data_IF_260800478651
#
_entry.id   IF_260800478651
#
_cell.length_a   1.000
_cell.length_b   1.000
_cell.length_c   1.000
_cell.angle_alpha   90.00
_cell.angle_beta   90.00
_cell.angle_gamma   90.00
#
_symmetry.space_group_name_H-M   'P 1'
#
loop_
_entity.id
_entity.type
_entity.pdbx_description
1 polymer ?
#
# COMPACT_ATOMS: atom_id res chain seq x y z
N UNK A 1 -24.73 12.93 68.05
CA UNK A 1 -24.68 11.30 68.20
C UNK A 1 -24.88 10.02 67.12
N UNK A 2 -23.77 9.69 67.16
CA UNK A 2 -23.34 8.47 66.28
C UNK A 2 -23.18 9.37 64.09
N UNK A 3 -22.27 8.44 64.04
CA UNK A 3 -21.21 7.56 63.46
C UNK A 3 -20.79 7.59 62.00
N UNK A 4 -19.38 7.41 61.72
CA UNK A 4 -18.46 6.78 60.59
C UNK A 4 -18.99 7.33 59.42
N UNK A 5 -18.17 8.62 58.11
CA UNK A 5 -16.80 7.28 57.14
C UNK A 5 -18.03 6.38 56.18
N UNK A 6 -18.06 7.03 55.20
CA UNK A 6 -17.21 5.99 54.08
C UNK A 6 -16.88 6.63 52.77
N UNK A 7 -15.89 6.96 51.83
CA UNK A 7 -15.42 7.73 50.73
C UNK A 7 -16.18 6.89 49.40
N UNK A 8 -16.32 8.07 48.50
CA UNK A 8 -16.32 7.81 47.01
C UNK A 8 -15.81 6.09 46.33
N UNK A 9 -16.57 6.00 44.85
CA UNK A 9 -16.99 7.02 43.91
C UNK A 9 -17.80 6.81 42.91
N UNK A 10 -18.54 8.21 42.19
CA UNK A 10 -18.82 8.61 41.22
C UNK A 10 -18.74 7.31 39.83
N UNK A 11 -20.01 6.86 39.43
CA UNK A 11 -19.88 5.81 38.00
C UNK A 11 -20.72 7.26 37.15
N UNK A 12 -19.62 7.95 36.45
CA UNK A 12 -20.64 9.15 35.42
C UNK A 12 -20.88 8.20 34.18
N UNK A 13 -22.39 8.03 34.39
CA UNK A 13 -22.45 7.35 32.80
C UNK A 13 -22.56 8.72 31.90
N UNK A 14 -21.58 8.45 31.25
CA UNK A 14 -21.55 9.10 29.62
C UNK A 14 -22.08 8.64 28.82
N UNK A 15 -23.07 8.34 28.08
CA UNK A 15 -23.62 8.18 26.54
C UNK A 15 -22.63 7.01 25.95
N UNK A 16 -23.21 6.10 25.48
CA UNK A 16 -23.09 5.82 24.47
C UNK A 16 -23.28 6.44 23.52
N UNK A 17 -21.46 6.87 22.79
CA UNK A 17 -21.44 7.18 21.49
C UNK A 17 -21.04 5.79 20.41
N UNK A 18 -21.98 5.29 20.13
CA UNK A 18 -21.97 4.74 18.50
C UNK A 18 -21.33 3.79 18.41
N UNK A 19 -21.61 2.83 18.74
CA UNK A 19 -20.95 1.93 16.89
C UNK A 19 -19.91 2.34 15.46
N UNK A 20 -18.93 1.88 15.35
CA UNK A 20 -18.49 1.75 13.77
C UNK A 20 -17.69 2.68 13.46
N UNK A 21 -16.26 3.03 13.59
CA UNK A 21 -15.41 3.00 12.31
C UNK A 21 -15.41 1.97 12.62
N UNK A 22 -15.26 0.53 11.75
CA UNK A 22 -14.52 0.05 10.79
C UNK A 22 -14.35 0.60 9.86
N UNK A 23 -13.98 2.01 9.46
CA UNK A 23 -13.79 2.58 7.88
C UNK A 23 -13.68 1.28 7.26
N UNK A 24 -14.26 1.46 6.05
CA UNK A 24 -13.56 0.94 4.84
C UNK A 24 -12.31 1.27 4.64
N UNK A 25 -11.28 1.78 5.42
CA UNK A 25 -10.05 1.84 5.00
C UNK A 25 -10.01 1.79 3.89
N UNK A 26 -10.00 3.38 2.58
CA UNK A 26 -10.46 3.40 1.26
C UNK A 26 -9.77 2.39 0.54
N UNK A 27 -9.71 1.43 0.34
CA UNK A 27 -9.02 0.12 -0.31
C UNK A 27 -8.06 0.56 -1.46
N UNK A 28 -7.73 1.62 -1.85
CA UNK A 28 -6.80 2.08 -2.86
C UNK A 28 -5.35 1.74 -2.82
N UNK A 29 -5.21 1.64 -4.08
CA UNK A 29 -4.19 0.70 -4.79
C UNK A 29 -2.47 1.59 -3.88
N UNK A 30 -2.28 0.97 -3.02
CA UNK A 30 -1.08 1.25 -2.45
C UNK A 30 0.45 0.56 -3.34
N UNK A 31 1.11 1.26 -3.35
CA UNK A 31 2.57 0.37 -4.10
C UNK A 31 3.14 -0.58 -4.03
N UNK A 32 2.90 -0.68 -2.81
CA UNK A 32 3.02 -2.09 -2.07
C UNK A 32 2.69 -3.36 -2.83
N UNK A 33 0.89 -2.82 -2.83
CA UNK A 33 0.12 -3.72 -3.44
C UNK A 33 0.41 -4.27 -4.74
N UNK A 34 0.96 -2.65 -5.25
CA UNK A 34 1.59 -3.06 -7.16
C UNK A 34 2.73 -4.05 -6.76
N UNK A 35 3.48 -3.94 -6.15
CA UNK A 35 4.60 -4.88 -6.22
C UNK A 35 4.77 -6.25 -6.01
N UNK A 36 3.19 -6.59 -5.26
CA UNK A 36 2.99 -8.13 -5.62
C UNK A 36 2.13 -8.62 -6.84
N UNK A 37 1.35 -7.54 -7.36
CA UNK A 37 0.56 -8.26 -8.98
C UNK A 37 1.68 -8.28 -10.21
N UNK A 38 1.00 -9.61 -10.62
CA UNK A 38 1.35 -10.12 -11.68
C UNK A 38 0.73 -10.32 -13.08
N UNK A 39 0.80 -10.71 -14.08
CA UNK A 39 -0.12 -10.60 -15.23
C UNK A 39 0.23 -12.13 -15.68
N UNK A 40 1.31 -13.04 -15.26
CA UNK A 40 1.70 -13.68 -15.79
C UNK A 40 0.35 -15.39 -15.85
N UNK A 41 -0.75 -15.14 -15.35
CA UNK A 41 -1.86 -15.35 -15.12
C UNK A 41 -2.58 -15.50 -17.13
N UNK A 42 -2.11 -14.61 -17.46
CA UNK A 42 -2.50 -14.60 -19.02
C UNK A 42 -1.80 -15.30 -20.07
N UNK A 43 -2.38 -16.24 -20.87
CA UNK A 43 -2.09 -16.92 -21.94
C UNK A 43 -1.19 -16.85 -22.94
N UNK A 44 0.11 -17.45 -22.55
CA UNK A 44 1.34 -17.52 -23.23
C UNK A 44 2.18 -16.00 -22.97
N UNK A 45 2.25 -15.88 -21.52
CA UNK A 45 2.86 -14.93 -21.02
C UNK A 45 3.92 -15.71 -20.12
N UNK A 46 4.80 -15.43 -20.25
CA UNK A 46 6.25 -16.40 -19.24
C UNK A 46 6.77 -15.15 -18.49
N UNK A 47 6.89 -13.55 -18.94
CA UNK A 47 7.04 -12.52 -17.80
C UNK A 47 6.22 -11.75 -18.18
N UNK A 48 5.12 -11.97 -16.85
CA UNK A 48 4.35 -10.86 -16.17
C UNK A 48 4.44 -9.89 -15.19
N UNK A 49 5.73 -9.27 -15.13
CA UNK A 49 5.96 -8.51 -13.98
C UNK A 49 7.57 -7.75 -14.39
N UNK A 50 7.32 -6.69 -14.01
CA UNK A 50 6.57 -6.03 -13.04
C UNK A 50 5.63 -5.69 -13.95
N UNK A 51 4.71 -5.13 -13.83
CA UNK A 51 3.05 -4.29 -14.11
C UNK A 51 3.63 -3.23 -14.77
N UNK A 52 3.67 -2.01 -15.42
CA UNK A 52 4.34 -1.06 -15.93
C UNK A 52 2.74 -0.33 -14.96
N UNK A 53 3.19 0.87 -14.39
CA UNK A 53 1.91 2.05 -13.78
C UNK A 53 2.40 2.86 -14.77
N UNK A 54 0.38 3.14 -15.37
CA UNK A 54 0.36 4.61 -16.05
C UNK A 54 -0.52 5.77 -14.96
N UNK A 55 -0.07 6.05 -14.08
CA UNK A 55 -0.88 6.85 -12.97
C UNK A 55 -1.96 7.90 -13.54
N UNK A 56 -2.64 8.44 -13.55
CA UNK A 56 -3.44 9.79 -13.80
C UNK A 56 -3.90 10.39 -12.54
N UNK A 57 -4.63 10.07 -11.83
CA UNK A 57 -4.81 10.63 -10.18
C UNK A 57 -3.70 9.61 -8.99
N UNK A 58 -3.09 9.97 -8.52
CA UNK A 58 -2.48 9.61 -7.56
C UNK A 58 -2.62 10.71 -6.33
N UNK A 59 -2.76 10.05 -5.17
CA UNK A 59 -3.01 10.85 -3.59
C UNK A 59 -1.69 10.03 -2.69
N UNK A 60 -1.54 11.04 -1.96
CA UNK A 60 -0.88 10.89 -0.57
C UNK A 60 -1.40 10.92 0.85
N UNK A 61 -1.68 9.86 1.48
CA UNK A 61 -2.50 9.63 2.26
C UNK A 61 -1.28 8.73 3.75
N UNK A 62 -0.77 9.81 4.72
CA UNK A 62 -0.41 9.47 5.78
C UNK A 62 -0.61 8.03 6.52
N UNK A 63 0.20 7.41 7.24
CA UNK A 63 0.07 6.25 7.69
C UNK A 63 1.03 5.88 8.77
N UNK A 64 1.05 5.07 9.70
CA UNK A 64 1.70 4.81 11.02
C UNK A 64 2.41 4.19 10.44
N UNK A 65 3.96 4.50 10.86
CA UNK A 65 5.17 3.89 10.13
C UNK A 65 5.66 3.15 11.42
N UNK A 66 5.91 2.21 11.11
CA UNK A 66 6.37 0.71 11.46
C UNK A 66 7.84 0.47 11.52
N UNK A 67 8.88 0.74 11.89
CA UNK A 67 10.65 0.09 11.60
C UNK A 67 10.18 -1.31 11.45
N UNK A 68 9.48 -2.21 12.56
CA UNK A 68 9.74 -3.56 12.26
C UNK A 68 9.37 -4.22 11.39
N UNK A 69 7.60 -4.15 10.82
CA UNK A 69 6.95 -4.08 9.70
C UNK A 69 8.16 -4.28 8.56
N UNK A 70 8.49 -2.79 8.26
CA UNK A 70 8.66 -2.48 7.08
C UNK A 70 10.51 -3.22 6.89
N UNK A 71 11.44 -3.68 8.26
CA UNK A 71 12.64 -4.49 8.02
C UNK A 71 12.18 -5.89 7.84
N UNK A 72 10.98 -6.76 7.86
CA UNK A 72 10.78 -7.80 7.89
C UNK A 72 9.87 -7.67 6.37
N UNK A 73 9.47 -6.35 6.16
CA UNK A 73 8.97 -7.03 4.38
C UNK A 73 9.75 -6.19 3.77
N UNK A 74 11.15 -6.09 3.70
CA UNK A 74 12.54 -5.74 3.01
C UNK A 74 12.29 -6.78 1.85
N UNK A 75 13.09 -7.61 2.19
CA UNK A 75 13.83 -9.29 1.72
C UNK A 75 12.34 -9.59 0.54
N UNK A 76 11.17 -9.36 0.84
CA UNK A 76 10.10 -9.86 0.02
C UNK A 76 9.38 -8.89 -1.08
N UNK A 77 10.29 -7.19 -1.16
CA UNK A 77 10.16 -6.03 -2.23
C UNK A 77 11.35 -6.53 -2.77
N UNK A 78 10.56 -6.09 -4.56
CA UNK A 78 11.22 -6.13 -5.32
C UNK A 78 11.60 -4.44 -5.58
N UNK A 79 12.34 -4.41 -5.13
CA UNK A 79 12.95 -2.71 -5.20
C UNK A 79 13.21 -2.25 -6.62
N UNK A 80 13.33 -2.63 -7.72
CA UNK A 80 13.39 -2.32 -8.78
C UNK A 80 11.98 -1.94 -9.77
N UNK A 81 11.14 -2.80 -9.20
CA UNK A 81 9.80 -2.57 -9.14
C UNK A 81 9.17 -1.52 -8.80
N UNK A 82 9.24 -1.36 -7.34
CA UNK A 82 8.72 -0.43 -6.63
C UNK A 82 9.79 1.07 -7.38
N UNK A 83 10.85 1.29 -7.62
CA UNK A 83 11.61 2.41 -8.01
C UNK A 83 10.76 2.76 -9.11
N UNK A 84 10.65 2.06 -10.29
CA UNK A 84 9.72 2.49 -11.33
C UNK A 84 8.56 2.68 -11.46
N UNK A 85 7.67 2.02 -10.05
CA UNK A 85 6.85 2.11 -10.05
C UNK A 85 6.38 3.92 -9.77
N UNK A 86 6.97 4.02 -8.69
CA UNK A 86 7.29 5.48 -7.78
C UNK A 86 7.24 6.82 -8.84
N UNK A 87 8.75 6.40 -9.60
CA UNK A 87 8.84 6.97 -10.88
C UNK A 87 7.44 7.39 -11.99
N UNK A 88 6.83 6.20 -12.28
CA UNK A 88 5.69 6.33 -12.94
C UNK A 88 4.44 7.31 -12.08
N UNK A 89 4.53 7.24 -11.02
CA UNK A 89 3.37 7.42 -10.10
C UNK A 89 3.85 9.27 -9.85
N UNK A 90 4.93 9.74 -10.65
CA UNK A 90 5.64 11.22 -10.07
C UNK A 90 6.21 11.01 -8.84
N UNK A 91 6.39 10.37 -7.98
CA UNK A 91 7.07 10.15 -6.08
C UNK A 91 8.12 9.88 -6.60
N UNK A 92 9.22 9.74 -7.34
CA UNK A 92 11.12 9.39 -7.63
C UNK A 92 11.62 9.80 -6.33
N UNK A 93 11.38 10.89 -6.20
CA UNK A 93 12.66 11.85 -5.28
C UNK A 93 12.77 11.34 -3.72
N UNK A 94 12.01 10.43 -3.28
CA UNK A 94 11.87 9.94 -2.28
C UNK A 94 13.12 8.29 -1.94
N UNK A 95 12.93 7.88 -3.53
CA UNK A 95 13.88 6.68 -3.48
C UNK A 95 15.41 6.39 -4.26
N UNK A 96 16.33 6.22 -3.23
CA UNK A 96 17.68 6.32 -4.35
C UNK A 96 17.84 5.26 -5.15
N UNK A 97 18.63 5.33 -5.95
CA UNK A 97 18.45 4.71 -7.11
C UNK A 97 18.25 2.63 -7.33
N UNK A 98 18.97 2.71 -6.15
CA UNK A 98 19.44 0.88 -5.91
C UNK A 98 19.42 0.86 -4.25
N UNK A 99 19.21 -0.12 -3.87
CA UNK A 99 18.64 -0.32 -2.26
C UNK A 99 20.11 0.06 -1.81
N UNK A 100 20.25 0.85 -0.60
CA UNK A 100 21.57 0.70 -0.01
C UNK A 100 21.87 -0.71 0.69
N UNK A 101 22.99 -0.59 1.45
CA UNK A 101 23.19 -2.39 1.86
C UNK A 101 23.06 -2.21 3.33
N UNK A 102 22.81 -1.10 3.93
CA UNK A 102 22.34 -0.55 5.29
C UNK A 102 20.98 -0.39 5.10
N UNK A 103 19.69 -0.34 4.19
CA UNK A 103 18.69 -0.40 4.66
C UNK A 103 17.74 -0.82 5.20
N UNK A 104 18.42 -2.37 5.86
CA UNK A 104 17.55 -2.44 7.43
C UNK A 104 17.80 -1.85 8.50
N UNK A 105 18.94 -0.97 8.76
CA UNK A 105 19.04 -0.49 9.82
C UNK A 105 19.01 1.04 9.71
N UNK A 106 19.01 1.96 8.59
CA UNK A 106 18.83 3.02 7.98
C UNK A 106 17.29 3.68 8.51
N UNK A 107 17.04 4.36 9.33
CA UNK A 107 15.92 4.91 9.85
C UNK A 107 14.95 5.81 8.66
N UNK A 108 16.42 6.33 8.20
CA UNK A 108 16.44 7.80 7.32
C UNK A 108 15.49 7.20 5.54
N UNK A 109 16.22 5.85 5.12
CA UNK A 109 15.88 4.96 4.28
C UNK A 109 14.32 4.44 4.32
N UNK A 110 14.05 4.04 5.54
CA UNK A 110 13.21 3.08 6.10
C UNK A 110 11.73 4.07 6.25
N UNK A 111 11.85 5.42 6.60
CA UNK A 111 10.78 6.46 6.39
C UNK A 111 10.60 6.67 4.93
N UNK A 112 11.42 6.66 3.87
CA UNK A 112 11.37 7.12 2.70
C UNK A 112 10.94 5.73 2.03
N UNK A 113 10.84 4.75 2.39
CA UNK A 113 10.59 3.19 2.20
C UNK A 113 9.15 3.60 2.39
N UNK A 114 8.93 3.77 3.63
CA UNK A 114 7.14 3.92 3.98
C UNK A 114 6.26 4.48 3.22
N UNK A 115 6.89 5.90 2.86
CA UNK A 115 5.68 6.69 2.48
C UNK A 115 5.77 6.19 1.12
N UNK A 116 6.81 5.89 0.09
CA UNK A 116 6.45 5.40 -1.03
C UNK A 116 5.74 3.85 -1.12
N UNK A 117 6.07 2.72 -0.12
CA UNK A 117 4.92 1.31 -0.35
C UNK A 117 3.67 2.07 0.09
N UNK A 118 3.36 2.79 1.23
CA UNK A 118 1.88 2.46 2.01
C UNK A 118 1.59 3.99 1.94
N UNK A 119 2.03 5.01 1.69
CA UNK A 119 1.58 6.30 2.03
C UNK A 119 1.25 6.65 -0.06
N UNK A 120 2.03 6.69 -0.75
CA UNK A 120 1.46 6.88 -2.30
C UNK A 120 0.70 5.86 -2.94
N UNK A 121 -0.61 6.38 -2.90
CA UNK A 121 -1.91 5.72 -3.84
C UNK A 121 -2.36 6.10 -4.88
N UNK A 122 -2.46 5.16 -5.95
CA UNK A 122 -3.09 5.14 -6.83
C UNK A 122 -4.36 5.42 -7.27
N UNK A 123 -5.05 6.47 -7.21
CA UNK A 123 -6.32 6.51 -7.65
C UNK A 123 -7.27 5.48 -8.95
N UNK A 124 -6.70 6.94 -9.78
CA UNK A 124 -6.82 6.06 -11.53
C UNK A 124 -5.50 5.94 -12.16
N UNK A 125 -5.58 4.81 -12.89
CA UNK A 125 -4.74 4.69 -14.48
C UNK A 125 -4.81 3.39 -14.87
N UNK A 126 -3.95 2.83 -15.12
CA UNK A 126 -3.67 1.44 -15.70
C UNK A 126 -2.39 0.78 -15.28
N UNK A 127 -2.66 -0.50 -15.18
CA UNK A 127 -1.42 -1.32 -14.83
C UNK A 127 -0.99 -2.15 -16.20
N UNK A 128 -0.17 -1.97 -16.54
CA UNK A 128 0.35 -2.45 -18.35
C UNK A 128 1.39 -3.86 -18.30
N UNK A 129 0.82 -4.89 -19.06
CA UNK A 129 1.41 -6.04 -18.64
C UNK A 129 2.74 -5.81 -19.58
N UNK A 130 3.77 -6.34 -19.53
CA UNK A 130 5.13 -5.62 -20.03
C UNK A 130 5.17 -6.68 -21.31
N UNK A 131 4.97 -8.02 -21.35
CA UNK A 131 4.93 -8.97 -22.22
C UNK A 131 3.48 -8.42 -23.73
N UNK A 132 2.62 -9.01 -22.65
CA UNK A 132 0.86 -8.66 -24.11
C UNK A 132 0.73 -7.11 -23.86
N UNK A 133 1.37 -6.67 -23.78
CA UNK A 133 0.67 -5.35 -23.29
C UNK A 133 -0.77 -5.13 -23.21
N UNK A 134 -1.46 -5.97 -22.44
CA UNK A 134 -2.61 -6.04 -21.76
C UNK A 134 -2.55 -4.94 -20.48
N UNK A 135 -3.57 -4.09 -20.63
CA UNK A 135 -4.05 -3.14 -19.81
C UNK A 135 -4.94 -3.40 -18.48
N UNK A 136 -4.57 -3.62 -17.64
CA UNK A 136 -5.52 -3.78 -16.24
C UNK A 136 -6.21 -2.24 -15.72
N UNK A 137 -7.37 -1.63 -15.60
CA UNK A 137 -7.88 -0.60 -15.35
C UNK A 137 -7.42 -0.61 -13.25
N UNK A 138 -7.09 0.84 -12.84
CA UNK A 138 -7.53 1.31 -11.88
C UNK A 138 -8.28 2.23 -11.52
N UNK A 139 -9.49 1.70 -10.72
CA UNK A 139 -10.64 2.89 -10.75
C UNK A 139 -10.97 3.12 -9.11
N UNK A 140 -11.43 4.47 -8.60
CA UNK A 140 -11.25 4.59 -7.27
C UNK A 140 -9.80 3.38 -6.43
N UNK A 141 -8.97 3.29 -6.75
CA UNK A 141 -7.86 2.92 -6.11
C UNK A 141 -7.87 1.28 -6.02
N UNK A 142 -8.84 0.98 -7.20
CA UNK A 142 -8.94 -1.32 -7.08
C UNK A 142 -8.55 -1.45 -8.23
N UNK A 143 -7.49 -2.02 -8.47
CA UNK A 143 -7.15 -2.82 -9.65
C UNK A 143 -7.67 -4.04 -10.53
N UNK A 144 -8.47 -3.81 -11.29
CA UNK A 144 -9.24 -4.88 -11.92
C UNK A 144 -8.18 -5.96 -12.39
N UNK A 145 -7.77 -6.96 -12.01
CA UNK A 145 -6.81 -8.17 -12.48
C UNK A 145 -8.24 -9.17 -13.26
N UNK A 146 -9.19 -8.98 -13.89
CA UNK A 146 -10.00 -10.16 -13.91
C UNK A 146 -9.37 -9.95 -15.72
N UNK A 147 -9.34 -11.47 -15.94
CA UNK A 147 -9.23 -12.12 -17.34
C UNK A 147 -10.43 -12.43 -17.66
N UNK A 148 -10.70 -12.47 -19.03
CA UNK A 148 -12.05 -13.31 -20.04
C UNK A 148 -11.62 -14.99 -19.96
N UNK A 149 -12.51 -15.81 -20.38
CA UNK A 149 -11.78 -17.03 -19.99
C UNK A 149 -10.76 -17.68 -20.87
N UNK A 150 -11.35 -16.62 -22.50
CA UNK A 150 -9.89 -17.02 -23.48
C UNK A 150 -8.96 -16.48 -23.12
N UNK A 151 -8.66 -15.52 -22.24
CA UNK A 151 -7.16 -14.82 -21.91
C UNK A 151 -6.41 -15.82 -21.03
N UNK A 152 -6.88 -16.79 -19.95
CA UNK A 152 -6.34 -17.87 -18.81
C UNK A 152 -5.66 -18.70 -19.94
N UNK A 153 -4.18 -18.45 -19.26
CA UNK A 153 -3.33 -19.85 -19.56
C UNK A 153 -3.19 -21.12 -19.15
#
# INVERSE_FOLDING_TARGET
>A
MLVLFRRFPTLHLLFLQTTSACPYTSRTMKLLTHNMLTSKAIKGVQEGYPLRVKAETVEIRESEFNKDFLVRLLPKIHYDALYAAAKDAGHLDELPGTLPEDAASSEEFLKKLHHALLEVEVITGELICPESGRSFPVQNGIPNMLLKPEEIG
#
